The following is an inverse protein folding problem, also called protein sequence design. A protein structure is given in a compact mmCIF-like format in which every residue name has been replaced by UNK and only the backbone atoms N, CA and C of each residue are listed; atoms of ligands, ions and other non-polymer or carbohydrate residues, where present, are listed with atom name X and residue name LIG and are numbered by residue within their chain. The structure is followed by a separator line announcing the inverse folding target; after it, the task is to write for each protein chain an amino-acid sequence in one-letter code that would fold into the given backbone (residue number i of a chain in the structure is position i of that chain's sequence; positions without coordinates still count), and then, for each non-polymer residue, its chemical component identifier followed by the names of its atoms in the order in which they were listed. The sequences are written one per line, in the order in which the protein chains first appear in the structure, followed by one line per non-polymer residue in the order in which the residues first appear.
data_IF_570138618489
#
_entry.id   IF_570138618489
#
_cell.length_a   1.000
_cell.length_b   1.000
_cell.length_c   1.000
_cell.angle_alpha   90.00
_cell.angle_beta   90.00
_cell.angle_gamma   90.00
#
_symmetry.space_group_name_H-M   'P 1'
#
loop_
_entity.id
_entity.type
_entity.pdbx_description
1 polymer ?
#
# COMPACT_ATOMS: atom_id res chain seq x y z
N UNK A 1 -0.34 26.69 19.39
CA UNK A 1 0.88 25.91 19.61
C UNK A 1 0.27 24.49 18.32
N UNK A 2 0.82 24.63 17.09
CA UNK A 2 -0.13 24.04 16.48
C UNK A 2 0.82 22.58 16.72
N UNK A 3 -0.34 21.35 16.50
CA UNK A 3 0.55 20.24 16.96
C UNK A 3 0.51 19.60 15.33
N UNK A 4 2.28 20.14 14.52
CA UNK A 4 3.19 19.20 13.52
C UNK A 4 2.59 17.96 13.27
N UNK A 5 1.45 17.60 12.92
CA UNK A 5 0.59 15.85 12.67
C UNK A 5 2.19 15.32 12.07
N UNK A 6 2.81 14.19 13.19
CA UNK A 6 3.37 13.50 12.40
C UNK A 6 3.10 12.95 11.02
N UNK A 7 3.65 12.42 10.33
CA UNK A 7 3.44 12.30 8.95
C UNK A 7 4.57 11.24 8.89
N UNK A 8 3.88 9.93 7.99
CA UNK A 8 4.64 8.81 7.86
C UNK A 8 5.82 9.16 7.13
N UNK A 9 7.06 8.99 7.81
CA UNK A 9 8.11 8.59 6.91
C UNK A 9 8.75 6.76 6.86
N UNK A 10 8.88 6.61 5.21
CA UNK A 10 9.79 5.41 5.48
C UNK A 10 11.66 5.05 5.64
N UNK A 11 11.89 4.79 6.09
CA UNK A 11 13.17 4.44 6.79
C UNK A 11 13.53 2.94 5.95
N UNK A 12 14.92 2.93 5.09
CA UNK A 12 15.35 1.77 4.52
C UNK A 12 15.86 0.51 5.96
N UNK A 13 15.54 0.99 7.51
CA UNK A 13 16.13 0.20 8.32
C UNK A 13 14.89 -0.39 8.93
N UNK A 14 13.80 0.65 9.11
CA UNK A 14 12.39 0.13 9.18
C UNK A 14 11.03 -0.42 8.44
N UNK A 15 11.26 -0.02 6.87
CA UNK A 15 10.27 -0.65 5.81
C UNK A 15 9.88 -2.32 5.40
N UNK A 16 10.91 -3.09 6.15
CA UNK A 16 10.79 -4.39 6.31
C UNK A 16 9.40 -4.71 7.33
N UNK A 17 9.94 -3.93 8.65
CA UNK A 17 8.62 -4.12 9.81
C UNK A 17 7.59 -3.53 8.31
N UNK A 18 7.48 -2.23 8.27
CA UNK A 18 6.21 -1.51 7.67
C UNK A 18 5.78 -2.72 6.74
N UNK A 19 6.18 -3.39 5.83
CA UNK A 19 5.79 -4.39 5.02
C UNK A 19 5.12 -5.26 5.64
N UNK A 20 5.71 -5.93 6.35
CA UNK A 20 5.24 -7.28 7.41
C UNK A 20 3.96 -6.54 8.05
N UNK A 21 3.56 -5.53 8.56
CA UNK A 21 2.33 -4.75 9.49
C UNK A 21 1.26 -4.95 8.11
N UNK A 22 1.39 -3.96 7.17
CA UNK A 22 0.53 -3.70 6.06
C UNK A 22 0.22 -5.36 5.11
N UNK A 23 1.10 -6.19 5.13
CA UNK A 23 0.71 -7.86 4.56
C UNK A 23 -0.72 -8.44 5.62
N UNK A 24 -0.03 -8.22 7.15
CA UNK A 24 -0.76 -8.35 7.80
C UNK A 24 -1.80 -7.89 8.04
N UNK A 25 -2.37 -6.28 8.07
CA UNK A 25 -3.24 -5.60 8.45
C UNK A 25 -4.33 -5.27 7.19
N UNK A 26 -4.14 -5.62 5.67
CA UNK A 26 -4.84 -5.37 4.70
C UNK A 26 -5.92 -6.42 4.53
N UNK A 27 -6.87 -6.54 4.61
CA UNK A 27 -8.15 -7.15 4.34
C UNK A 27 -9.15 -7.90 3.03
N UNK A 28 -7.92 -7.95 2.29
CA UNK A 28 -8.30 -8.65 0.59
C UNK A 28 -7.81 -9.90 0.35
N UNK A 29 -9.00 -10.61 -1.15
CA UNK A 29 -8.24 -12.48 -1.30
C UNK A 29 -7.04 -12.03 -1.11
N UNK A 30 -6.64 -11.23 -2.20
CA UNK A 30 -4.79 -11.13 -2.46
C UNK A 30 -4.31 -10.01 -1.66
N UNK A 31 -3.47 -10.49 -1.39
CA UNK A 31 -2.68 -8.94 -0.75
C UNK A 31 -1.02 -9.46 -1.10
N UNK A 32 -0.49 -8.31 -1.79
CA UNK A 32 0.93 -8.53 -2.40
C UNK A 32 1.28 -7.43 -2.34
N UNK A 33 2.75 -7.09 -1.22
CA UNK A 33 3.28 -5.86 -1.04
C UNK A 33 4.91 -5.93 -0.90
N UNK A 34 5.50 -4.81 -1.72
CA UNK A 34 7.06 -4.59 -2.14
C UNK A 34 7.58 -3.58 -1.49
N UNK A 35 8.73 -3.65 -1.38
CA UNK A 35 9.07 -2.53 -1.29
C UNK A 35 9.98 -2.15 -2.95
N UNK A 36 9.95 -0.95 -2.66
CA UNK A 36 10.60 -0.12 -3.99
C UNK A 36 11.36 1.12 -3.77
N UNK A 37 12.31 1.22 -5.05
CA UNK A 37 13.93 1.77 -4.85
C UNK A 37 13.45 3.02 -5.53
N UNK A 38 12.54 3.18 -6.13
CA UNK A 38 12.40 3.96 -7.59
C UNK A 38 13.03 5.41 -7.37
N UNK A 39 12.70 5.78 -6.05
CA UNK A 39 13.71 7.10 -5.38
C UNK A 39 15.52 7.14 -4.84
N UNK A 40 15.47 6.15 -5.33
CA UNK A 40 16.63 5.65 -4.70
C UNK A 40 16.75 4.74 -3.16
N UNK A 41 17.84 3.97 -2.72
CA UNK A 41 18.19 3.25 -1.44
C UNK A 41 17.65 3.96 -0.16
N UNK A 42 18.20 5.45 0.02
CA UNK A 42 17.33 6.68 0.96
C UNK A 42 16.05 6.69 0.99
N UNK A 43 15.07 6.91 -0.31
CA UNK A 43 14.05 7.31 -0.09
C UNK A 43 12.94 6.18 -0.62
N UNK A 44 13.35 4.76 0.16
CA UNK A 44 12.30 3.87 -0.12
C UNK A 44 10.95 3.91 -0.07
N UNK A 45 10.14 3.28 -0.56
CA UNK A 45 8.51 3.41 -0.69
C UNK A 45 7.86 1.88 -1.13
N UNK A 46 6.80 1.48 -0.97
CA UNK A 46 5.71 0.38 -0.70
C UNK A 46 4.79 0.45 -1.59
N UNK A 47 4.85 -0.52 -2.98
CA UNK A 47 4.20 -0.89 -3.84
C UNK A 47 3.64 -1.97 -3.57
N UNK A 48 1.56 -1.73 -3.76
CA UNK A 48 0.82 -2.91 -2.85
C UNK A 48 0.00 -3.08 -4.13
N UNK A 49 -0.10 -4.25 -4.16
CA UNK A 49 -1.08 -4.61 -5.25
C UNK A 49 -2.30 -5.84 -4.34
N UNK A 50 -3.31 -5.41 -4.45
CA UNK A 50 -4.88 -6.35 -4.15
C UNK A 50 -5.78 -6.15 -4.66
N UNK A 51 -6.38 -7.50 -4.97
CA UNK A 51 -7.27 -8.23 -5.33
C UNK A 51 -8.46 -8.55 -4.16
N UNK A 52 -9.86 -8.13 -4.76
CA UNK A 52 -10.69 -9.08 -4.35
C UNK A 52 -11.00 -10.33 -4.38
N UNK A 53 -10.35 -11.20 -5.72
CA UNK A 53 -10.73 -12.51 -5.65
C UNK A 53 -9.62 -13.09 -5.44
N UNK A 54 -9.38 -13.97 -5.07
CA UNK A 54 -8.39 -15.22 -4.88
C UNK A 54 -7.68 -15.26 -6.24
N UNK A 55 -6.13 -15.55 -6.24
CA UNK A 55 -5.54 -15.68 -7.65
C UNK A 55 -5.72 -17.16 -8.14
N UNK A 56 -6.46 -18.42 -7.89
CA UNK A 56 -6.31 -19.22 -8.09
C UNK A 56 -7.70 -19.26 -9.20
N UNK A 57 -9.12 -18.21 -8.48
CA UNK A 57 -10.50 -17.80 -9.19
C UNK A 57 -9.97 -16.73 -10.17
N UNK A 58 -9.34 -16.15 -10.44
CA UNK A 58 -8.98 -15.54 -11.77
C UNK A 58 -8.75 -16.19 -12.72
N UNK A 59 -8.91 -15.37 -13.93
CA UNK A 59 -9.26 -16.39 -15.34
C UNK A 59 -7.70 -16.36 -16.03
N UNK A 60 -7.44 -17.36 -16.16
CA UNK A 60 -6.43 -18.42 -16.63
C UNK A 60 -5.05 -18.08 -15.22
N UNK A 61 -5.61 -18.24 -13.98
CA UNK A 61 -4.85 -17.55 -12.59
C UNK A 61 -3.50 -16.16 -13.02
N UNK A 62 -4.40 -15.22 -14.17
CA UNK A 62 -3.94 -13.99 -14.30
C UNK A 62 -4.05 -12.80 -13.33
N UNK A 63 -3.88 -12.27 -11.90
CA UNK A 63 -4.04 -11.46 -11.39
C UNK A 63 -5.10 -9.86 -11.71
N UNK A 64 -4.44 -9.68 -13.12
CA UNK A 64 -4.97 -8.82 -13.79
C UNK A 64 -6.24 -8.91 -14.63
N UNK A 65 -6.79 -9.98 -15.06
CA UNK A 65 -8.32 -10.11 -15.16
C UNK A 65 -8.82 -9.93 -13.65
N UNK A 66 -8.62 -9.81 -12.74
CA UNK A 66 -9.62 -10.13 -11.57
C UNK A 66 -9.72 -7.98 -11.33
N UNK A 67 -10.87 -8.31 -10.06
CA UNK A 67 -10.54 -6.56 -9.91
C UNK A 67 -9.58 -6.63 -8.26
N UNK A 68 -8.85 -5.55 -9.30
CA UNK A 68 -7.60 -5.84 -8.74
C UNK A 68 -7.33 -4.18 -8.59
N UNK A 69 -6.08 -3.75 -7.46
CA UNK A 69 -5.90 -2.43 -7.53
C UNK A 69 -4.14 -2.23 -7.06
N UNK A 70 -3.91 -0.98 -7.64
CA UNK A 70 -2.28 -0.65 -7.71
C UNK A 70 -2.11 0.62 -6.74
N UNK A 71 -1.52 0.65 -5.37
CA UNK A 71 -1.41 1.38 -4.61
C UNK A 71 -0.02 1.48 -4.31
N UNK A 72 0.24 3.08 -3.91
CA UNK A 72 1.94 3.60 -3.69
C UNK A 72 1.62 4.29 -2.35
N UNK A 73 2.71 3.38 -1.63
CA UNK A 73 3.14 4.78 -0.34
C UNK A 73 4.36 5.30 -0.54
N UNK A 74 4.56 6.51 -0.54
CA UNK A 74 5.96 7.25 -0.96
C UNK A 74 6.48 6.96 0.47
N UNK A 75 8.16 7.49 0.33
CA UNK A 75 8.64 7.35 1.08
C UNK A 75 7.89 8.73 2.49
N UNK A 76 7.48 9.71 1.69
CA UNK A 76 7.12 10.83 2.45
C UNK A 76 5.73 10.29 3.28
N UNK A 77 5.29 9.22 2.77
CA UNK A 77 3.71 8.76 3.44
C UNK A 77 2.61 8.83 2.59
N UNK A 78 2.76 9.44 1.46
CA UNK A 78 1.79 9.87 0.73
C UNK A 78 0.89 8.73 -0.38
N UNK A 79 -0.05 8.35 0.23
CA UNK A 79 -0.77 6.77 0.03
C UNK A 79 -1.65 7.34 -1.27
N UNK A 80 -1.19 6.75 -2.66
CA UNK A 80 -2.30 7.18 -3.75
C UNK A 80 -2.65 5.59 -4.44
N UNK A 81 -3.78 5.16 -4.95
CA UNK A 81 -3.56 4.00 -5.94
C UNK A 81 -3.40 4.81 -7.66
N UNK A 82 -2.76 4.23 -8.10
CA UNK A 82 -2.24 4.55 -9.48
C UNK A 82 -3.07 3.74 -10.30
N UNK A 83 -3.37 2.65 -10.20
CA UNK A 83 -3.65 1.95 -11.41
C UNK A 83 -4.53 0.73 -11.00
N UNK A 84 -5.57 -0.05 -12.17
CA UNK A 84 -6.83 -0.89 -11.50
C UNK A 84 -8.05 -0.40 -11.33
N UNK A 85 -8.73 -1.57 -10.39
CA UNK A 85 -9.94 -1.33 -10.03
C UNK A 85 -10.18 -0.16 -8.80
N UNK A 86 -11.18 0.98 -9.37
CA UNK A 86 -11.18 2.31 -8.12
C UNK A 86 -11.46 1.47 -7.24
N UNK A 87 -10.65 1.98 -5.82
CA UNK A 87 -11.19 1.24 -4.67
C UNK A 87 -11.93 3.27 -4.52
N UNK A 88 -12.59 3.18 -3.41
CA UNK A 88 -12.89 4.39 -2.67
C UNK A 88 -11.70 5.11 -2.32
N UNK A 89 -11.00 5.35 -2.34
CA UNK A 89 -9.34 5.19 -1.91
C UNK A 89 -8.79 6.79 -2.80
N UNK A 90 -8.91 8.11 -2.24
CA UNK A 90 -8.53 9.49 -2.29
C UNK A 90 -7.13 9.49 -1.96
N UNK A 91 -6.29 9.94 -2.38
CA UNK A 91 -5.04 10.37 -2.36
C UNK A 91 -4.68 11.09 -0.90
N UNK A 92 -4.16 10.44 0.32
CA UNK A 92 -4.24 10.92 1.19
C UNK A 92 -2.13 11.04 1.82
N UNK A 93 -2.33 11.68 2.87
CA UNK A 93 -1.02 11.54 3.59
C UNK A 93 -1.17 10.48 4.78
N UNK A 94 -0.50 9.40 4.90
CA UNK A 94 -0.78 8.61 5.99
C UNK A 94 0.18 9.47 7.52
N UNK A 95 -0.34 9.23 8.59
CA UNK A 95 0.43 9.40 9.66
C UNK A 95 1.16 8.39 10.38
N UNK A 96 0.74 7.58 10.43
CA UNK A 96 1.31 6.24 10.68
C UNK A 96 0.78 4.91 9.75
N UNK A 97 1.24 3.37 9.88
CA UNK A 97 1.23 2.48 8.74
C UNK A 97 0.28 1.95 9.27
N UNK A 98 -0.60 1.69 10.40
CA UNK A 98 -2.34 1.53 11.06
C UNK A 98 -2.93 2.54 10.61
N UNK A 99 -2.98 3.66 10.17
CA UNK A 99 -3.99 5.07 9.73
C UNK A 99 -4.06 4.78 7.65
N UNK A 100 -2.50 4.30 7.43
CA UNK A 100 -2.72 4.05 5.70
C UNK A 100 -3.72 2.42 6.27
N UNK A 101 -3.56 1.35 6.37
CA UNK A 101 -3.95 0.02 6.53
C UNK A 101 -5.54 0.54 6.76
N UNK A 102 -6.18 1.45 7.72
CA UNK A 102 -7.66 1.58 8.06
C UNK A 102 -8.36 1.76 6.70
N UNK A 103 -7.34 3.36 6.65
CA UNK A 103 -7.80 3.70 5.15
C UNK A 103 -7.87 2.71 3.89
N UNK A 104 -7.22 2.33 3.35
CA UNK A 104 -7.15 1.50 2.27
C UNK A 104 -8.25 0.04 2.40
N UNK A 105 -8.31 -0.50 3.52
CA UNK A 105 -9.36 -1.41 3.83
C UNK A 105 -10.90 -0.61 3.85
N UNK A 106 -10.84 0.68 3.85
CA UNK A 106 -12.05 1.25 4.16
C UNK A 106 -13.35 1.61 2.20
#
# INVERSE_FOLDING_TARGET
MVNKTKTLRLYPTTIKEDVEQLKKGLKFAYVGVRTSSLGGNERPSILITISTSKRENCTNGILENSKYAKIHITHNGVVEQFSGWQLKLRKFTAKDIPHAIQKINA
#
